data_IF_462294244971
#
_entry.id   IF_462294244971
#
_cell.length_a   1.000
_cell.length_b   1.000
_cell.length_c   1.000
_cell.angle_alpha   90.00
_cell.angle_beta   90.00
_cell.angle_gamma   90.00
#
_symmetry.space_group_name_H-M   'P 1'
#
loop_
_entity.id
_entity.type
_entity.pdbx_description
1 polymer ?
#
# COMPACT_ATOMS: atom_id res chain seq x y z
N UNK A 1 50.73 37.11 -1.62
CA UNK A 1 49.66 38.15 -0.96
C UNK A 1 48.44 36.63 -1.10
N UNK A 2 48.73 36.02 0.46
CA UNK A 2 47.62 35.15 0.83
C UNK A 2 46.58 35.51 1.40
N UNK A 3 45.75 35.29 0.67
CA UNK A 3 44.69 35.45 1.32
C UNK A 3 43.62 34.23 1.80
N UNK A 4 43.60 33.97 3.35
CA UNK A 4 43.00 33.60 3.82
C UNK A 4 41.78 32.73 3.37
N UNK A 5 42.00 31.19 3.20
CA UNK A 5 41.02 29.83 3.13
C UNK A 5 40.65 30.21 4.82
N UNK A 6 39.98 30.90 6.00
CA UNK A 6 39.44 30.32 7.12
C UNK A 6 38.65 28.80 6.90
N UNK A 7 39.26 27.86 7.48
CA UNK A 7 39.04 26.46 7.86
C UNK A 7 37.61 27.34 8.61
N UNK A 8 36.79 26.95 8.59
CA UNK A 8 36.16 26.86 10.04
C UNK A 8 36.42 25.36 10.39
N UNK A 9 36.47 25.89 11.60
CA UNK A 9 36.96 25.17 12.99
C UNK A 9 35.83 24.04 12.96
N UNK A 10 36.57 22.93 13.48
CA UNK A 10 35.67 21.84 14.32
C UNK A 10 34.85 22.71 15.28
N UNK A 11 33.11 21.91 14.88
CA UNK A 11 32.30 21.78 15.90
C UNK A 11 32.49 20.17 16.19
N UNK A 12 33.16 20.18 17.50
CA UNK A 12 32.72 18.38 18.29
C UNK A 12 31.47 18.81 18.85
N UNK A 13 30.17 18.16 18.57
CA UNK A 13 29.26 17.82 19.60
C UNK A 13 28.84 16.61 19.11
N UNK A 14 28.60 15.36 19.92
CA UNK A 14 27.70 13.93 18.99
C UNK A 14 26.67 14.75 18.19
N UNK A 15 26.61 13.95 17.28
CA UNK A 15 25.10 13.61 16.10
C UNK A 15 24.03 13.68 17.17
N UNK A 16 23.36 14.46 17.26
CA UNK A 16 22.15 14.34 18.30
C UNK A 16 21.19 13.67 18.11
N UNK A 17 21.40 12.15 17.87
CA UNK A 17 20.25 11.11 17.45
C UNK A 17 19.23 11.68 17.68
N UNK A 18 18.20 11.51 16.73
CA UNK A 18 16.40 12.41 16.43
C UNK A 18 16.13 10.28 17.48
N UNK A 19 15.62 10.93 18.57
CA UNK A 19 14.95 9.74 19.25
C UNK A 19 13.35 9.56 18.94
N UNK A 20 13.10 8.67 18.47
CA UNK A 20 11.29 8.35 18.23
C UNK A 20 10.64 8.14 18.94
N UNK A 21 9.73 8.84 19.44
CA UNK A 21 8.78 8.13 21.00
C UNK A 21 7.28 8.72 20.68
N UNK A 22 5.92 8.32 21.74
CA UNK A 22 4.78 8.29 21.13
C UNK A 22 4.75 10.07 21.18
N UNK A 23 5.11 10.77 21.94
CA UNK A 23 4.95 12.09 22.30
C UNK A 23 5.53 13.00 20.74
N UNK A 24 6.70 12.43 20.08
CA UNK A 24 6.73 13.24 18.72
C UNK A 24 6.75 12.09 17.52
N UNK A 25 5.65 11.20 17.83
CA UNK A 25 4.98 9.81 16.37
C UNK A 25 4.60 11.01 15.34
N UNK A 26 3.70 12.36 15.99
CA UNK A 26 2.98 12.76 14.97
C UNK A 26 4.08 13.74 13.93
N UNK A 27 5.20 14.10 14.32
CA UNK A 27 6.22 14.44 13.66
C UNK A 27 6.85 13.83 12.58
N UNK A 28 6.79 12.01 13.02
CA UNK A 28 7.02 11.37 11.72
C UNK A 28 6.01 10.54 11.39
N UNK A 29 5.10 10.82 11.22
CA UNK A 29 3.66 10.12 10.65
C UNK A 29 4.18 9.98 9.44
N UNK A 30 5.02 10.72 8.36
CA UNK A 30 5.45 10.29 7.52
C UNK A 30 6.08 9.17 7.23
N UNK A 31 6.47 8.37 7.92
CA UNK A 31 7.19 7.15 8.18
C UNK A 31 6.34 6.13 8.61
N UNK A 32 6.18 4.97 7.08
CA UNK A 32 5.73 3.55 7.57
C UNK A 32 5.55 3.27 8.92
N UNK A 33 7.31 3.58 9.62
CA UNK A 33 7.32 2.89 10.86
C UNK A 33 6.46 3.50 11.92
N UNK A 34 5.79 4.98 12.27
CA UNK A 34 4.98 5.41 12.47
C UNK A 34 3.69 5.38 12.49
N UNK A 35 3.23 4.24 10.92
CA UNK A 35 1.61 3.89 10.71
C UNK A 35 1.99 2.57 11.29
N UNK A 36 2.47 1.57 11.18
CA UNK A 36 2.65 0.49 12.04
C UNK A 36 2.27 0.59 13.55
N UNK A 37 3.04 1.46 14.62
CA UNK A 37 2.99 1.98 15.45
C UNK A 37 1.30 2.15 15.68
N UNK A 38 0.76 3.42 15.15
CA UNK A 38 -0.17 3.89 15.38
C UNK A 38 -1.34 2.88 14.48
N UNK A 39 -1.22 1.78 13.83
CA UNK A 39 -2.30 0.55 14.04
C UNK A 39 -2.22 -0.24 14.87
N UNK A 40 -1.51 -0.46 15.65
CA UNK A 40 -1.39 -0.99 16.92
C UNK A 40 -2.29 -0.60 17.92
N UNK A 41 -1.54 0.99 17.98
CA UNK A 41 -2.57 1.75 19.26
C UNK A 41 -3.86 2.03 18.75
N UNK A 42 -4.30 2.34 17.81
CA UNK A 42 -5.75 1.91 16.94
C UNK A 42 -6.70 0.71 17.42
N UNK A 43 -5.96 -0.69 16.99
CA UNK A 43 -6.60 -1.52 17.19
C UNK A 43 -6.58 -1.83 18.49
N UNK A 44 -5.65 -1.62 19.40
CA UNK A 44 -5.99 -2.04 20.90
C UNK A 44 -6.77 -1.03 21.47
N UNK A 45 -6.70 0.38 21.57
CA UNK A 45 -7.24 1.46 22.23
C UNK A 45 -8.44 1.90 21.73
N UNK A 46 -8.59 2.26 20.40
CA UNK A 46 -9.25 2.84 19.75
C UNK A 46 -9.32 4.45 19.52
N UNK A 47 -7.65 4.41 20.06
CA UNK A 47 -7.26 5.83 20.24
C UNK A 47 -6.55 6.37 18.77
N UNK A 48 -6.19 7.56 18.08
CA UNK A 48 -5.23 7.46 17.10
C UNK A 48 -3.94 8.68 17.67
N UNK A 49 -2.69 7.65 17.95
CA UNK A 49 -1.99 8.83 18.38
C UNK A 49 -1.44 10.28 17.56
N UNK A 50 -2.10 10.11 16.52
CA UNK A 50 -1.87 11.38 15.57
C UNK A 50 -2.49 12.64 15.49
N UNK A 51 -4.04 12.24 16.42
CA UNK A 51 -4.90 13.43 16.90
C UNK A 51 -4.05 14.63 18.31
N UNK A 52 -3.37 13.70 19.19
CA UNK A 52 -2.58 14.60 19.61
C UNK A 52 -1.67 14.10 20.36
N UNK A 53 -0.07 14.82 21.16
CA UNK A 53 0.82 14.02 21.41
C UNK A 53 0.31 12.97 22.65
N UNK A 54 1.40 11.76 22.70
CA UNK A 54 0.87 11.31 23.66
C UNK A 54 1.99 11.47 25.00
N UNK A 55 1.50 12.05 25.94
CA UNK A 55 2.61 12.44 26.87
C UNK A 55 2.83 11.15 27.97
N UNK A 56 1.89 10.55 27.79
CA UNK A 56 2.16 8.82 29.09
C UNK A 56 1.37 8.21 28.06
N UNK A 57 2.78 7.61 28.00
CA UNK A 57 2.38 6.16 27.10
C UNK A 57 1.59 4.71 27.99
N UNK A 58 1.86 4.77 29.25
CA UNK A 58 1.69 3.97 30.23
C UNK A 58 0.31 3.34 29.85
N UNK A 59 -0.89 4.11 30.21
CA UNK A 59 -2.15 3.52 29.77
C UNK A 59 -2.09 2.20 28.54
N UNK A 60 -1.59 3.29 27.52
CA UNK A 60 -1.60 2.41 25.97
C UNK A 60 -0.91 1.65 26.03
N UNK A 61 0.36 1.14 26.58
CA UNK A 61 1.07 -0.17 26.85
C UNK A 61 0.94 -0.85 27.87
N UNK A 62 -0.14 -0.83 28.41
CA UNK A 62 -1.12 -1.82 29.30
C UNK A 62 -1.66 -2.45 28.50
N UNK A 63 -2.80 -1.48 27.95
CA UNK A 63 -3.85 -2.16 26.82
C UNK A 63 -3.22 -2.90 26.03
N UNK A 64 -1.96 -2.79 25.11
CA UNK A 64 -1.27 -2.97 24.09
C UNK A 64 -1.03 -4.59 24.90
N UNK A 65 -0.39 -4.46 25.91
CA UNK A 65 0.19 -6.12 26.63
C UNK A 65 -0.97 -7.03 26.93
N UNK A 66 -2.35 -6.22 26.95
CA UNK A 66 -3.42 -6.94 27.33
C UNK A 66 -3.74 -7.85 25.82
N UNK A 67 -3.55 -6.93 24.70
CA UNK A 67 -3.93 -7.79 23.48
C UNK A 67 -2.71 -8.54 23.18
N UNK A 68 -1.49 -8.43 23.40
CA UNK A 68 -0.72 -9.36 23.00
C UNK A 68 -0.91 -10.66 23.78
N UNK A 69 -0.96 -10.58 25.32
CA UNK A 69 -1.43 -11.57 26.48
C UNK A 69 -2.33 -12.74 25.80
N UNK A 70 -3.33 -11.70 25.12
CA UNK A 70 -4.62 -12.35 24.47
C UNK A 70 -4.33 -13.17 23.00
N UNK A 71 -3.46 -12.67 22.12
CA UNK A 71 -3.20 -13.39 21.04
C UNK A 71 -1.87 -14.58 21.11
N UNK A 72 -0.65 -14.44 22.17
CA UNK A 72 -0.25 -15.76 23.18
C UNK A 72 -1.47 -16.03 23.37
N UNK A 73 -2.44 -16.24 24.05
CA UNK A 73 -3.24 -17.38 24.40
C UNK A 73 -3.96 -18.32 23.33
N UNK A 74 -4.67 -17.32 22.44
CA UNK A 74 -5.03 -17.96 21.00
C UNK A 74 -4.14 -18.76 20.03
N UNK A 75 -2.57 -18.62 20.31
CA UNK A 75 -1.86 -19.23 19.78
C UNK A 75 -1.64 -20.27 20.07
N UNK A 76 -1.59 -20.45 21.48
CA UNK A 76 -1.61 -21.71 22.61
C UNK A 76 -2.82 -22.76 22.38
N UNK A 77 -3.88 -21.88 22.18
CA UNK A 77 -4.88 -23.04 21.89
C UNK A 77 -4.38 -23.63 20.32
N UNK A 78 -3.78 -22.96 19.49
CA UNK A 78 -4.17 -23.62 18.03
C UNK A 78 -2.89 -24.21 18.13
N UNK A 79 -1.65 -24.42 19.12
CA UNK A 79 -0.85 -24.96 18.94
C UNK A 79 -1.00 -26.89 19.89
N UNK A 80 -2.02 -26.89 20.74
CA UNK A 80 -2.58 -28.29 21.28
C UNK A 80 -3.99 -29.01 20.25
N UNK A 81 -3.99 -27.99 18.99
CA UNK A 81 -5.20 -28.89 18.15
C UNK A 81 -3.91 -29.03 16.97
N UNK A 82 -3.15 -28.72 16.68
CA UNK A 82 -2.26 -29.08 15.78
C UNK A 82 -1.58 -30.41 15.78
N UNK A 83 -2.21 -31.55 14.58
CA UNK A 83 -1.09 -32.65 14.94
C UNK A 83 -0.05 -32.87 14.16
N UNK A 84 0.01 -32.20 13.11
CA UNK A 84 1.48 -31.75 12.34
C UNK A 84 2.53 -31.04 12.77
N UNK A 85 3.23 -32.00 12.80
CA UNK A 85 4.71 -31.09 13.25
C UNK A 85 5.38 -29.93 11.97
N UNK A 86 4.75 -30.15 10.92
CA UNK A 86 5.07 -28.45 10.37
C UNK A 86 4.59 -27.53 10.87
N UNK A 87 3.09 -27.78 10.88
CA UNK A 87 2.36 -26.95 11.66
C UNK A 87 2.61 -26.57 13.22
N UNK A 88 3.44 -27.05 13.70
CA UNK A 88 3.38 -26.93 15.18
C UNK A 88 4.88 -25.98 15.59
N UNK A 89 5.73 -26.71 14.19
CA UNK A 89 6.74 -25.24 14.30
C UNK A 89 6.34 -23.40 13.75
N UNK A 90 5.59 -23.78 13.03
CA UNK A 90 4.99 -22.11 12.24
C UNK A 90 4.43 -21.40 14.06
N UNK A 91 3.21 -22.35 14.24
CA UNK A 91 2.63 -21.73 15.80
C UNK A 91 3.87 -21.54 16.60
N UNK A 92 4.92 -22.46 16.72
CA UNK A 92 6.17 -22.24 17.89
C UNK A 92 6.70 -20.80 17.86
N UNK A 93 7.13 -20.56 16.36
CA UNK A 93 8.09 -19.10 16.06
C UNK A 93 6.61 -18.13 16.21
N UNK A 94 5.48 -18.36 15.34
CA UNK A 94 4.17 -17.48 15.75
C UNK A 94 4.35 -17.31 17.68
N UNK A 95 4.79 -18.00 18.57
CA UNK A 95 4.31 -17.88 19.98
C UNK A 95 6.15 -16.70 19.94
N UNK A 96 6.65 -17.20 19.64
CA UNK A 96 8.31 -16.62 19.76
C UNK A 96 8.07 -15.12 19.57
N UNK A 97 7.53 -14.93 18.33
CA UNK A 97 7.69 -13.22 17.64
C UNK A 97 6.67 -12.22 18.83
N UNK A 98 5.53 -13.48 19.31
CA UNK A 98 4.55 -12.58 20.31
C UNK A 98 6.10 -11.85 21.76
N UNK A 99 6.23 -13.06 21.57
CA UNK A 99 7.09 -12.81 23.55
C UNK A 99 8.36 -12.11 23.04
N UNK A 100 8.56 -11.85 21.78
CA UNK A 100 10.11 -10.54 21.75
C UNK A 100 9.07 -9.31 21.44
N UNK A 101 7.73 -9.31 20.96
CA UNK A 101 7.45 -8.51 21.03
C UNK A 101 6.62 -7.49 22.24
N UNK A 102 6.43 -8.66 23.09
CA UNK A 102 5.77 -8.12 24.78
C UNK A 102 7.11 -7.57 25.60
N UNK A 103 8.37 -7.97 25.42
CA UNK A 103 9.80 -7.84 25.89
C UNK A 103 9.87 -6.74 25.33
N UNK A 104 9.42 -6.48 24.46
CA UNK A 104 9.90 -4.64 23.36
C UNK A 104 9.01 -3.72 24.04
N UNK A 105 7.87 -4.09 24.47
CA UNK A 105 6.69 -3.01 24.60
C UNK A 105 6.92 -2.93 26.25
N UNK A 106 7.33 -3.94 26.88
CA UNK A 106 7.82 -4.04 28.28
C UNK A 106 9.10 -2.51 28.89
N UNK A 107 9.90 -2.51 28.02
CA UNK A 107 11.14 -1.60 27.48
C UNK A 107 11.27 0.21 27.31
N UNK A 108 11.96 0.50 27.60
CA UNK A 108 11.92 1.87 27.49
C UNK A 108 13.20 2.39 27.44
N UNK A 109 14.14 1.15 26.51
CA UNK A 109 15.20 1.49 26.19
C UNK A 109 15.51 2.22 25.13
N UNK A 110 16.71 3.06 24.58
CA UNK A 110 17.00 3.42 23.60
C UNK A 110 17.61 2.38 22.60
N UNK A 111 17.18 2.18 21.41
CA UNK A 111 17.70 1.19 20.55
C UNK A 111 17.68 2.33 19.07
N UNK A 112 18.94 1.54 18.39
CA UNK A 112 18.44 2.18 16.89
C UNK A 112 17.87 1.24 16.06
N UNK A 113 17.74 2.34 15.41
CA UNK A 113 16.04 1.75 14.69
C UNK A 113 16.98 1.08 13.23
N UNK A 114 16.84 -0.33 13.10
CA UNK A 114 17.05 -0.99 12.45
C UNK A 114 16.37 -1.08 11.63
N UNK A 115 16.46 -0.55 9.97
CA UNK A 115 15.18 -0.34 9.52
C UNK A 115 15.16 -1.47 7.98
N UNK A 116 14.12 -1.92 8.47
CA UNK A 116 13.50 -3.25 7.67
C UNK A 116 13.68 -2.68 6.11
N UNK A 117 13.65 -3.24 4.67
CA UNK A 117 13.11 -3.16 3.47
C UNK A 117 12.68 -1.79 3.39
N UNK A 118 11.22 -1.30 4.13
CA UNK A 118 10.34 0.05 4.12
C UNK A 118 11.10 1.30 4.15
N UNK A 119 11.81 1.23 5.51
CA UNK A 119 12.14 2.41 6.12
C UNK A 119 13.68 3.12 5.44
N UNK A 120 14.51 1.88 4.65
CA UNK A 120 15.34 1.99 3.66
C UNK A 120 15.12 2.37 2.29
N UNK A 121 13.68 2.86 1.88
CA UNK A 121 13.12 2.84 0.66
C UNK A 121 12.71 4.16 1.16
N UNK A 122 12.27 4.91 1.93
CA UNK A 122 11.46 6.20 1.92
C UNK A 122 12.92 6.72 3.35
N UNK A 123 13.69 6.53 3.61
CA UNK A 123 14.99 7.21 3.97
C UNK A 123 15.70 7.60 2.69
N UNK A 124 15.73 6.08 1.50
CA UNK A 124 16.44 7.28 0.10
C UNK A 124 15.29 8.26 -0.60
N UNK A 125 13.74 8.10 -0.50
CA UNK A 125 14.03 9.13 -0.79
C UNK A 125 13.65 10.70 -0.31
N UNK A 126 13.30 10.37 1.38
CA UNK A 126 14.16 11.54 2.14
C UNK A 126 15.58 12.15 2.04
N UNK A 127 16.27 10.62 1.47
CA UNK A 127 17.63 11.66 1.09
C UNK A 127 17.99 12.02 0.11
N UNK A 128 17.14 11.95 -0.83
CA UNK A 128 17.02 12.42 -2.04
C UNK A 128 16.56 14.08 -2.16
N UNK A 129 15.67 14.23 -0.98
CA UNK A 129 15.10 15.64 -0.90
C UNK A 129 16.09 16.34 0.27
N UNK A 130 17.11 15.76 0.50
CA UNK A 130 18.12 16.17 1.64
C UNK A 130 19.19 16.19 1.29
N UNK A 131 19.66 15.90 -0.45
CA UNK A 131 21.01 16.47 -0.92
C UNK A 131 21.76 14.81 -0.63
N UNK A 132 21.61 13.91 -0.27
CA UNK A 132 22.15 12.32 -0.69
C UNK A 132 23.12 11.69 0.75
N UNK A 133 22.61 12.62 1.89
CA UNK A 133 23.57 12.05 2.78
C UNK A 133 22.86 11.07 3.98
N UNK A 134 22.57 9.98 3.16
CA UNK A 134 21.59 8.85 3.72
C UNK A 134 22.00 8.33 4.78
N UNK A 135 23.67 7.53 4.47
CA UNK A 135 24.28 6.95 5.68
C UNK A 135 24.45 7.78 6.82
N UNK A 136 24.61 8.70 7.27
CA UNK A 136 24.55 9.70 8.18
C UNK A 136 23.13 9.61 9.10
N UNK A 137 22.27 9.77 8.03
CA UNK A 137 20.60 10.14 8.52
C UNK A 137 20.47 8.84 9.26
N UNK A 138 20.82 7.76 8.52
CA UNK A 138 20.32 6.23 9.15
C UNK A 138 21.09 6.20 10.76
N UNK A 139 22.30 6.46 10.79
CA UNK A 139 22.94 6.89 11.76
C UNK A 139 22.61 7.56 13.50
N UNK A 140 21.70 8.48 13.00
CA UNK A 140 21.30 9.23 13.96
C UNK A 140 19.61 9.07 13.81
N UNK A 141 19.03 8.03 13.71
CA UNK A 141 17.69 7.53 14.32
C UNK A 141 17.83 6.78 15.46
N UNK A 142 16.93 7.26 16.37
CA UNK A 142 16.60 6.35 17.35
C UNK A 142 15.33 5.37 17.16
N UNK A 143 14.65 4.86 18.47
CA UNK A 143 13.27 5.01 19.30
C UNK A 143 13.36 4.03 20.35
N UNK A 144 12.58 4.31 21.43
CA UNK A 144 12.30 3.59 22.31
C UNK A 144 11.97 2.39 22.31
N UNK A 145 12.23 1.31 22.86
CA UNK A 145 12.20 -0.25 22.84
C UNK A 145 10.55 -0.75 22.37
N UNK A 146 9.59 -0.02 23.22
CA UNK A 146 8.34 -0.11 23.05
C UNK A 146 7.87 0.22 21.91
N UNK A 147 8.12 1.68 21.55
CA UNK A 147 7.95 1.86 19.92
C UNK A 147 8.13 0.77 18.85
N UNK A 148 8.90 0.18 19.09
CA UNK A 148 10.14 -0.66 18.06
C UNK A 148 8.59 -2.02 18.04
N UNK A 149 8.25 -2.45 19.39
CA UNK A 149 7.41 -3.51 20.03
C UNK A 149 6.28 -2.91 19.06
N UNK A 150 5.56 -1.88 19.41
CA UNK A 150 4.29 -0.87 18.58
C UNK A 150 4.68 -1.15 17.06
N UNK A 151 5.49 -1.25 16.87
CA UNK A 151 5.67 -1.38 15.26
C UNK A 151 5.69 -2.70 14.67
N UNK A 152 6.06 -3.61 15.41
CA UNK A 152 6.14 -4.58 15.05
C UNK A 152 4.76 -5.84 15.67
N UNK A 153 4.43 -5.25 16.46
CA UNK A 153 2.90 -5.31 16.97
C UNK A 153 1.95 -5.24 15.74
N UNK A 154 1.98 -3.84 15.24
CA UNK A 154 1.55 -3.36 13.78
C UNK A 154 1.44 -4.26 12.96
N UNK A 155 2.87 -4.62 12.42
CA UNK A 155 2.78 -5.75 11.35
C UNK A 155 2.25 -6.92 11.63
N UNK A 156 2.51 -7.32 13.13
CA UNK A 156 2.03 -8.56 13.17
C UNK A 156 0.49 -8.74 13.35
N UNK A 157 -0.24 -7.53 13.93
CA UNK A 157 -1.79 -7.30 13.55
C UNK A 157 -2.09 -7.29 12.49
N UNK A 158 -1.29 -6.50 11.28
CA UNK A 158 -1.89 -6.73 9.84
C UNK A 158 -2.02 -7.69 9.31
N UNK A 159 -0.89 -8.60 9.63
CA UNK A 159 -0.60 -10.49 9.46
C UNK A 159 -2.10 -11.22 9.89
N UNK A 160 -2.82 -11.05 10.56
CA UNK A 160 -3.14 -11.98 11.75
C UNK A 160 -5.01 -11.50 11.50
N UNK A 161 -4.87 -10.40 11.21
CA UNK A 161 -6.50 -9.62 11.31
C UNK A 161 -7.74 -10.29 10.51
N UNK A 162 -7.44 -11.19 9.79
CA UNK A 162 -8.51 -12.09 9.39
C UNK A 162 -7.43 -13.32 8.45
N UNK A 163 -6.73 -13.94 9.27
CA UNK A 163 -6.47 -15.26 8.74
C UNK A 163 -5.15 -15.32 7.67
N UNK A 164 -5.11 -15.91 7.27
CA UNK A 164 -3.45 -16.80 6.42
C UNK A 164 -3.12 -15.98 5.56
N UNK A 165 -2.87 -15.08 4.60
CA UNK A 165 -3.03 -14.47 3.35
C UNK A 165 -2.42 -13.06 3.56
N UNK A 166 -1.73 -12.94 2.73
CA UNK A 166 -1.33 -11.52 2.87
C UNK A 166 -2.03 -9.94 3.27
N UNK A 167 -1.54 -8.90 3.66
CA UNK A 167 -2.30 -7.70 3.89
C UNK A 167 -2.00 -6.89 3.10
N UNK A 168 -2.57 -5.77 2.87
CA UNK A 168 -2.05 -4.44 1.96
C UNK A 168 -2.64 -3.39 3.06
N UNK A 169 -1.28 -3.10 3.45
CA UNK A 169 -1.44 -1.75 4.37
C UNK A 169 -1.35 -0.62 3.21
N UNK A 170 -2.16 0.11 3.64
CA UNK A 170 -1.69 1.28 2.68
C UNK A 170 -1.15 2.54 3.03
N UNK A 171 -0.42 3.15 2.87
CA UNK A 171 0.13 4.36 3.33
C UNK A 171 -0.03 5.58 3.55
N UNK A 172 -0.85 5.44 5.17
CA UNK A 172 -1.71 6.37 5.20
C UNK A 172 -1.67 7.84 5.59
N UNK A 173 -0.12 8.52 5.10
CA UNK A 173 0.08 9.07 5.47
C UNK A 173 -0.82 10.70 5.15
N UNK A 174 -0.73 10.44 3.82
CA UNK A 174 -1.40 11.72 2.95
C UNK A 174 -2.98 11.67 3.66
N UNK A 175 -3.56 10.25 4.01
CA UNK A 175 -5.28 9.85 4.32
C UNK A 175 -4.88 10.67 5.67
N UNK A 176 -4.06 10.48 6.55
CA UNK A 176 -4.59 11.50 7.41
C UNK A 176 -4.47 12.99 7.61
N UNK A 177 -3.12 13.17 6.98
CA UNK A 177 -2.75 15.03 6.81
C UNK A 177 -3.86 15.55 6.01
N UNK A 178 -4.78 14.85 5.00
CA UNK A 178 -5.36 15.91 4.36
C UNK A 178 -6.80 15.22 3.99
N UNK A 179 -6.82 13.59 4.38
CA UNK A 179 -8.71 12.90 3.94
C UNK A 179 -9.01 12.77 5.76
N UNK A 180 -8.35 13.67 6.72
CA UNK A 180 -8.97 14.29 8.32
C UNK A 180 -10.34 14.75 7.78
N UNK A 181 -9.91 15.51 6.52
CA UNK A 181 -11.20 16.49 6.16
C UNK A 181 -11.95 15.92 4.95
N UNK A 182 -11.56 14.67 4.29
CA UNK A 182 -12.32 14.80 3.52
C UNK A 182 -13.07 12.93 3.07
N UNK A 183 -12.20 12.33 3.89
CA UNK A 183 -12.95 10.88 4.47
C UNK A 183 -12.98 10.42 6.28
N UNK A 184 -13.96 10.03 6.68
CA UNK A 184 -13.77 9.41 7.50
C UNK A 184 -13.58 8.27 8.29
N UNK A 185 -13.65 7.35 9.61
CA UNK A 185 -13.06 6.21 9.15
C UNK A 185 -13.62 5.13 8.32
N UNK A 186 -14.83 5.34 8.16
CA UNK A 186 -15.95 4.27 7.16
C UNK A 186 -15.49 4.22 6.03
N UNK A 187 -14.85 5.68 5.39
CA UNK A 187 -14.49 6.07 4.12
C UNK A 187 -13.17 5.29 3.80
N UNK A 188 -12.31 5.61 5.05
CA UNK A 188 -11.29 4.61 5.42
C UNK A 188 -11.41 3.11 4.97
N UNK A 189 -12.10 3.12 6.04
CA UNK A 189 -12.39 1.65 5.72
C UNK A 189 -12.93 0.71 4.49
N UNK A 190 -13.86 1.44 4.25
CA UNK A 190 -14.37 1.23 2.05
C UNK A 190 -13.17 0.76 1.82
N UNK A 191 -12.23 1.67 1.62
CA UNK A 191 -10.80 2.10 0.86
C UNK A 191 -10.13 0.66 0.71
N UNK A 192 -9.81 0.40 1.75
CA UNK A 192 -8.62 -0.68 2.24
C UNK A 192 -9.30 -2.18 1.97
N UNK A 193 -10.26 -2.32 2.71
CA UNK A 193 -10.94 -3.24 2.32
C UNK A 193 -11.44 -3.69 0.92
N UNK A 194 -11.78 -2.52 0.04
CA UNK A 194 -11.64 -2.65 -1.19
C UNK A 194 -10.59 -3.33 -1.86
N UNK A 195 -9.47 -2.56 -1.80
CA UNK A 195 -7.96 -2.64 -1.76
C UNK A 195 -7.13 -4.55 -1.54
N UNK A 196 -7.53 -4.22 -0.56
CA UNK A 196 -7.09 -5.83 0.34
C UNK A 196 -7.91 -6.76 -0.84
N UNK A 197 -9.12 -7.03 -0.68
CA UNK A 197 -10.09 -7.97 -1.63
C UNK A 197 -9.77 -8.40 -2.83
N UNK A 198 -8.89 -7.23 -3.47
CA UNK A 198 -8.78 -7.22 -5.08
C UNK A 198 -6.90 -8.08 -4.86
N UNK A 199 -6.21 -7.68 -4.15
CA UNK A 199 -4.93 -8.54 -3.69
C UNK A 199 -5.47 -10.03 -3.21
N UNK A 200 -6.06 -10.19 -2.71
CA UNK A 200 -6.45 -11.40 -2.30
C UNK A 200 -7.14 -12.13 -2.91
N UNK A 201 -7.62 -11.76 -3.91
CA UNK A 201 -8.10 -12.69 -5.09
C UNK A 201 -6.53 -12.53 -6.34
N UNK A 202 -5.82 -11.84 -6.48
CA UNK A 202 -4.69 -11.80 -7.30
C UNK A 202 -3.67 -12.87 -6.34
N UNK A 203 -3.62 -13.31 -5.28
CA UNK A 203 -2.52 -14.07 -5.00
C UNK A 203 -2.98 -15.41 -4.30
N UNK A 204 -4.58 -15.71 -4.59
CA UNK A 204 -5.58 -16.86 -4.93
C UNK A 204 -4.87 -17.05 -6.35
N UNK A 205 -5.59 -16.85 -6.89
CA UNK A 205 -5.15 -17.10 -8.59
C UNK A 205 -3.44 -17.48 -8.71
N UNK A 206 -2.66 -16.87 -7.60
CA UNK A 206 -1.11 -17.23 -8.28
C UNK A 206 -0.66 -18.41 -7.42
N UNK A 207 -1.42 -18.99 -6.14
CA UNK A 207 -1.03 -20.02 -5.83
C UNK A 207 -1.83 -20.99 -6.69
N UNK A 208 -3.20 -21.35 -7.43
CA UNK A 208 -3.61 -22.15 -8.05
C UNK A 208 -2.97 -22.60 -9.01
N UNK A 209 -2.10 -21.59 -9.84
CA UNK A 209 -1.39 -22.42 -11.19
C UNK A 209 -2.34 -22.23 -12.54
N UNK A 210 -1.52 -21.90 -13.53
CA UNK A 210 -2.32 -22.19 -14.83
C UNK A 210 -2.60 -21.14 -15.87
N UNK A 211 -3.51 -20.51 -16.66
CA UNK A 211 -3.37 -19.74 -17.84
C UNK A 211 -4.02 -18.74 -17.35
N UNK A 212 -5.03 -18.33 -16.56
CA UNK A 212 -5.89 -17.44 -15.72
C UNK A 212 -4.84 -16.32 -14.98
N UNK A 213 -3.73 -17.02 -14.88
CA UNK A 213 -2.49 -15.75 -14.27
C UNK A 213 -2.56 -14.37 -14.83
N UNK A 214 -2.94 -13.33 -13.76
CA UNK A 214 -2.50 -11.71 -13.88
C UNK A 214 -1.21 -11.72 -13.60
N UNK A 215 -0.38 -11.10 -14.80
CA UNK A 215 0.34 -10.92 -14.96
C UNK A 215 1.30 -9.89 -13.62
N UNK A 216 1.87 -9.38 -12.81
CA UNK A 216 2.60 -8.29 -12.18
C UNK A 216 2.32 -7.12 -12.36
N UNK A 217 2.19 -6.75 -13.68
CA UNK A 217 1.85 -5.16 -14.35
C UNK A 217 1.17 -5.31 -14.71
N UNK A 218 0.54 -6.14 -15.00
CA UNK A 218 -1.36 -6.23 -15.27
C UNK A 218 -2.37 -5.80 -14.24
N UNK A 219 -1.61 -6.94 -12.69
CA UNK A 219 -1.96 -6.47 -11.10
C UNK A 219 -1.64 -5.24 -11.05
N UNK A 220 -0.46 -4.75 -11.13
CA UNK A 220 -0.45 -3.22 -10.15
C UNK A 220 -1.11 -2.29 -11.18
N UNK A 221 -1.22 -2.74 -12.09
CA UNK A 221 -2.20 -0.96 -13.29
C UNK A 221 -3.71 -1.29 -12.78
N UNK A 222 -4.41 -2.56 -12.77
CA UNK A 222 -5.47 -2.71 -12.04
C UNK A 222 -5.73 -2.37 -10.86
N UNK A 223 -4.62 -2.92 -10.05
CA UNK A 223 -4.76 -2.11 -8.49
C UNK A 223 -4.77 -0.59 -8.37
N UNK A 224 -4.06 -0.11 -9.37
CA UNK A 224 -4.37 1.45 -9.45
C UNK A 224 -5.33 1.82 -9.95
N UNK A 225 -5.85 1.33 -11.37
CA UNK A 225 -6.90 1.96 -11.48
C UNK A 225 -7.78 1.95 -10.40
N UNK A 226 -8.25 0.72 -9.64
CA UNK A 226 -9.05 0.18 -8.58
C UNK A 226 -9.01 1.31 -7.46
N UNK A 227 -8.05 1.93 -7.12
CA UNK A 227 -7.15 2.99 -6.05
C UNK A 227 -7.94 4.15 -6.82
N UNK A 228 -8.07 4.29 -7.48
CA UNK A 228 -8.31 6.19 -8.01
C UNK A 228 -9.20 5.56 -7.83
N UNK A 229 -10.20 5.07 -8.76
CA UNK A 229 -12.05 4.79 -8.89
C UNK A 229 -12.75 4.33 -7.03
N UNK A 230 -11.52 3.88 -6.45
CA UNK A 230 -12.70 4.32 -5.06
C UNK A 230 -12.64 5.48 -4.35
N UNK A 231 -11.04 6.54 -4.64
CA UNK A 231 -10.94 7.39 -4.05
C UNK A 231 -11.82 8.72 -4.54
N UNK A 232 -12.53 8.31 -6.29
CA UNK A 232 -13.73 9.15 -6.67
C UNK A 232 -14.88 8.72 -5.96
N UNK A 233 -15.14 7.53 -5.99
CA UNK A 233 -16.73 6.74 -5.34
C UNK A 233 -16.50 7.60 -4.10
N UNK A 234 -15.96 7.71 -3.24
CA UNK A 234 -15.78 8.47 -2.21
C UNK A 234 -16.12 9.85 -1.87
N UNK A 235 -15.71 10.81 -2.97
CA UNK A 235 -15.52 12.09 -3.17
C UNK A 235 -16.69 12.58 -4.14
N UNK A 236 -17.07 11.75 -5.11
CA UNK A 236 -18.47 11.71 -5.75
C UNK A 236 -19.34 12.17 -5.00
N UNK A 237 -19.61 12.47 -3.65
CA UNK A 237 -20.67 13.34 -2.81
C UNK A 237 -20.14 14.18 -2.44
N UNK A 238 -19.41 14.83 -2.53
CA UNK A 238 -18.71 16.68 -1.73
C UNK A 238 -18.29 17.31 -3.04
N UNK A 239 -18.14 17.03 -4.22
CA UNK A 239 -17.02 17.68 -5.09
C UNK A 239 -17.45 17.54 -6.37
N UNK A 240 -17.43 18.88 -7.63
CA UNK A 240 -17.42 18.23 -9.13
C UNK A 240 -16.13 17.41 -9.99
N UNK A 241 -16.50 16.70 -10.61
CA UNK A 241 -15.13 15.69 -11.30
C UNK A 241 -14.01 16.49 -10.78
N UNK A 242 -14.13 17.56 -11.71
CA UNK A 242 -12.65 18.57 -12.16
C UNK A 242 -11.72 18.97 -10.71
N UNK A 243 -12.62 19.35 -9.91
CA UNK A 243 -11.84 19.16 -7.89
C UNK A 243 -12.05 17.95 -7.55
N UNK A 244 -12.47 16.88 -7.96
CA UNK A 244 -11.83 15.78 -7.39
C UNK A 244 -10.95 15.03 -7.99
N UNK A 245 -10.90 15.06 -9.37
CA UNK A 245 -9.34 15.05 -9.97
C UNK A 245 -8.48 15.76 -9.81
N UNK A 246 -8.47 16.60 -9.32
CA UNK A 246 -7.31 18.11 -8.66
C UNK A 246 -6.64 17.52 -7.67
N UNK A 247 -7.93 17.04 -6.66
CA UNK A 247 -7.33 16.89 -5.61
C UNK A 247 -7.03 15.04 -5.36
N UNK A 248 -7.19 14.72 -6.28
CA UNK A 248 -6.69 13.03 -6.45
C UNK A 248 -5.37 13.11 -7.17
N UNK A 249 -4.75 13.74 -8.14
CA UNK A 249 -3.82 14.47 -8.53
C UNK A 249 -2.53 15.07 -7.88
N UNK A 250 -3.37 15.89 -6.76
CA UNK A 250 -2.03 16.15 -5.59
C UNK A 250 -1.97 15.50 -4.86
N UNK A 251 -2.97 14.66 -4.44
CA UNK A 251 -2.35 13.28 -3.62
C UNK A 251 -1.13 12.53 -4.32
N UNK A 252 -1.56 11.68 -5.25
CA UNK A 252 -0.48 11.35 -6.04
C UNK A 252 1.05 12.22 -6.77
N UNK A 253 0.55 13.26 -6.77
CA UNK A 253 2.01 13.66 -6.87
C UNK A 253 2.79 13.73 -5.20
N UNK A 254 2.14 13.89 -4.26
CA UNK A 254 2.70 13.40 -2.97
C UNK A 254 2.89 12.58 -2.42
N UNK A 255 3.19 11.33 -3.38
CA UNK A 255 3.54 10.19 -2.99
C UNK A 255 2.32 9.35 -2.33
N UNK A 256 0.78 9.65 -2.33
CA UNK A 256 0.16 9.14 -1.89
C UNK A 256 -0.88 7.48 -1.97
N UNK A 257 0.00 7.23 -2.95
CA UNK A 257 -0.30 5.79 -3.37
C UNK A 257 0.87 4.77 -3.58
N UNK A 258 1.24 4.76 -1.98
CA UNK A 258 2.52 3.32 -1.86
C UNK A 258 1.41 2.68 -0.86
N UNK A 259 2.12 1.13 -1.30
CA UNK A 259 0.49 -0.01 -0.62
C UNK A 259 2.31 -0.59 -0.34
N UNK A 260 1.79 -1.09 0.86
CA UNK A 260 2.72 -2.06 1.12
C UNK A 260 1.78 -4.04 1.54
N UNK A 261 2.48 -4.88 0.99
CA UNK A 261 1.73 -6.32 1.33
C UNK A 261 2.83 -6.78 2.15
N UNK A 262 1.88 -6.96 3.56
CA UNK A 262 2.48 -7.78 4.34
C UNK A 262 2.51 -9.14 4.30
N UNK A 263 3.33 -10.16 4.36
CA UNK A 263 2.80 -11.61 4.64
C UNK A 263 3.87 -12.12 5.31
N UNK A 264 3.76 -13.62 5.29
CA UNK A 264 4.79 -14.25 6.60
C UNK A 264 6.40 -14.33 5.77
N UNK A 265 6.42 -14.12 4.63
CA UNK A 265 7.54 -13.66 4.20
C UNK A 265 8.21 -12.66 4.31
N UNK A 266 8.03 -11.70 4.69
CA UNK A 266 8.26 -10.40 4.75
C UNK A 266 7.22 -9.01 4.29
N UNK A 267 7.99 -8.15 4.39
CA UNK A 267 7.08 -7.05 3.51
C UNK A 267 7.34 -6.34 2.38
N UNK A 268 6.57 -6.25 1.07
CA UNK A 268 6.41 -5.98 -0.22
C UNK A 268 6.05 -4.47 -0.27
N UNK A 269 6.90 -3.64 -0.87
CA UNK A 269 6.33 -2.07 -1.22
C UNK A 269 5.75 -2.41 -2.73
N UNK A 270 4.62 -1.74 -2.91
CA UNK A 270 4.34 -1.07 -4.17
C UNK A 270 3.70 0.03 -4.52
N UNK A 271 4.83 0.95 -4.89
CA UNK A 271 5.07 1.98 -5.22
C UNK A 271 4.11 2.67 -6.16
N UNK A 272 2.76 2.70 -6.23
CA UNK A 272 1.88 2.80 -7.83
C UNK A 272 1.71 4.77 -8.18
N UNK A 273 2.43 5.64 -7.32
CA UNK A 273 2.68 6.70 -7.34
C UNK A 273 2.29 7.01 -9.24
N UNK A 274 3.70 6.54 -9.81
CA UNK A 274 4.10 6.47 -11.26
C UNK A 274 2.73 6.32 -12.16
N UNK A 275 2.20 5.40 -11.94
CA UNK A 275 1.42 4.59 -12.69
C UNK A 275 0.06 5.25 -12.52
N UNK A 276 -0.52 5.90 -11.59
CA UNK A 276 -1.42 6.39 -11.34
C UNK A 276 -1.56 7.80 -11.57
N UNK A 277 -0.55 8.57 -11.58
CA UNK A 277 -0.37 9.62 -12.51
C UNK A 277 -0.85 9.46 -13.84
N UNK A 278 -0.45 8.41 -14.41
CA UNK A 278 -0.18 7.57 -16.28
C UNK A 278 -2.30 7.71 -15.87
N UNK A 279 -2.52 6.66 -15.15
CA UNK A 279 -3.73 5.95 -15.11
C UNK A 279 -4.76 7.31 -15.11
N UNK A 280 -4.72 8.19 -13.38
CA UNK A 280 -5.47 9.76 -13.97
C UNK A 280 -5.33 10.56 -15.53
N UNK A 281 -4.50 10.73 -15.86
CA UNK A 281 -4.19 11.47 -17.02
C UNK A 281 -4.64 11.33 -18.05
N UNK A 282 -4.78 9.63 -18.25
CA UNK A 282 -5.43 9.24 -19.56
C UNK A 282 -7.17 9.06 -19.28
N UNK A 283 -7.39 9.09 -17.64
CA UNK A 283 -9.04 8.73 -17.53
C UNK A 283 -9.39 7.46 -17.65
N UNK A 284 -8.60 6.38 -17.09
CA UNK A 284 -9.23 5.35 -17.62
C UNK A 284 -9.27 4.15 -16.27
N UNK A 285 -8.94 5.07 -14.82
CA UNK A 285 -8.98 4.62 -13.65
C UNK A 285 -10.65 3.72 -13.34
N UNK A 286 -12.06 3.92 -14.09
CA UNK A 286 -13.18 3.30 -14.26
C UNK A 286 -13.29 2.08 -14.71
N UNK A 287 -12.53 2.39 -16.15
CA UNK A 287 -12.06 0.96 -16.75
C UNK A 287 -11.45 -0.41 -15.78
N UNK A 288 -10.20 0.17 -15.32
CA UNK A 288 -9.22 -0.67 -15.22
C UNK A 288 -10.04 -0.82 -13.55
N UNK A 289 -11.11 -0.18 -12.91
CA UNK A 289 -11.66 -0.57 -11.58
C UNK A 289 -12.64 -1.95 -11.84
N UNK A 290 -13.44 -1.30 -13.07
CA UNK A 290 -14.87 -2.38 -13.57
C UNK A 290 -13.79 -3.65 -14.41
N UNK A 291 -12.67 -3.57 -14.97
CA UNK A 291 -11.96 -5.14 -15.22
C UNK A 291 -11.11 -5.95 -13.93
N UNK A 292 -11.05 -4.95 -13.01
CA UNK A 292 -10.39 -5.36 -11.29
C UNK A 292 -11.93 -6.18 -10.91
N UNK A 293 -12.96 -5.58 -10.74
CA UNK A 293 -13.95 -5.86 -9.93
C UNK A 293 -14.57 -7.02 -11.13
N UNK A 294 -14.89 -7.36 -12.43
CA UNK A 294 -14.84 -8.13 -12.69
C UNK A 294 -14.35 -9.64 -12.82
N UNK A 295 -12.94 -9.57 -12.64
CA UNK A 295 -12.09 -10.84 -12.23
C UNK A 295 -12.13 -11.33 -10.59
N UNK A 296 -12.47 -10.18 -9.56
CA UNK A 296 -13.20 -10.78 -8.20
C UNK A 296 -14.34 -11.69 -8.51
N UNK A 297 -15.34 -10.93 -9.00
CA UNK A 297 -16.83 -11.21 -9.34
C UNK A 297 -16.82 -13.26 -10.01
N UNK A 298 -16.34 -13.14 -11.41
CA UNK A 298 -16.48 -14.37 -11.62
C UNK A 298 -15.54 -15.67 -10.98
N UNK A 299 -14.14 -14.97 -10.27
CA UNK A 299 -13.74 -16.22 -9.52
C UNK A 299 -13.91 -16.14 -8.28
N UNK A 300 -14.79 -15.25 -7.82
CA UNK A 300 -15.77 -15.92 -6.63
C UNK A 300 -17.00 -16.70 -6.76
N UNK A 301 -17.51 -16.55 -7.84
CA UNK A 301 -18.48 -17.27 -8.56
C UNK A 301 -18.27 -18.79 -9.29
N UNK A 302 -16.97 -19.35 -9.26
CA UNK A 302 -16.21 -20.52 -9.93
C UNK A 302 -15.97 -20.51 -11.40
N UNK A 303 -16.48 -19.34 -12.14
CA UNK A 303 -16.47 -19.32 -13.23
C UNK A 303 -15.34 -18.69 -13.73
N UNK A 304 -14.02 -19.48 -13.63
CA UNK A 304 -12.79 -19.84 -14.46
C UNK A 304 -12.73 -19.48 -15.87
N UNK A 305 -13.78 -20.29 -16.24
CA UNK A 305 -13.69 -19.89 -18.43
C UNK A 305 -13.89 -18.58 -18.72
N UNK A 306 -14.71 -17.60 -17.78
CA UNK A 306 -15.09 -16.28 -18.38
C UNK A 306 -13.99 -16.02 -17.11
N UNK A 307 -13.50 -16.14 -16.02
CA UNK A 307 -12.18 -15.04 -15.05
C UNK A 307 -11.00 -15.16 -16.65
N UNK A 308 -10.80 -16.30 -17.58
CA UNK A 308 -9.69 -16.21 -18.52
C UNK A 308 -9.47 -15.17 -19.30
N UNK A 309 -10.87 -15.04 -19.70
CA UNK A 309 -11.19 -14.11 -20.95
C UNK A 309 -10.91 -12.75 -20.19
N UNK A 310 -11.87 -12.54 -19.42
CA UNK A 310 -11.27 -11.14 -18.51
C UNK A 310 -9.53 -10.85 -18.05
N UNK A 311 -8.93 -11.82 -17.78
CA UNK A 311 -7.55 -11.65 -17.57
C UNK A 311 -6.63 -11.89 -18.41
N UNK A 312 -7.45 -12.44 -20.23
CA UNK A 312 -6.26 -11.52 -21.18
C UNK A 312 -6.79 -10.45 -21.43
N UNK A 313 -7.10 -9.78 -21.26
CA UNK A 313 -8.17 -8.14 -21.13
C UNK A 313 -7.08 -7.71 -20.59
N UNK A 314 -7.34 -7.97 -19.23
CA UNK A 314 -6.47 -7.29 -17.96
C UNK A 314 -5.09 -7.04 -18.84
N UNK A 315 -4.24 -8.07 -18.85
CA UNK A 315 -2.83 -8.77 -18.81
C UNK A 315 -1.95 -7.52 -20.01
N UNK A 316 -3.21 -7.63 -21.53
CA UNK A 316 -2.94 -6.68 -22.48
C UNK A 316 -2.79 -5.00 -22.24
N UNK A 317 -3.80 -4.96 -21.75
CA UNK A 317 -4.20 -3.27 -21.05
C UNK A 317 -3.40 -2.77 -20.22
N UNK A 318 -3.37 -3.50 -19.39
CA UNK A 318 -2.94 -3.35 -18.13
C UNK A 318 -1.12 -3.63 -18.41
N UNK A 319 -0.44 -4.40 -19.23
CA UNK A 319 0.69 -4.58 -19.61
C UNK A 319 1.17 -3.46 -20.46
N UNK A 320 0.46 -3.04 -21.18
CA UNK A 320 0.70 -2.13 -22.39
C UNK A 320 0.33 -0.40 -21.56
N UNK A 321 -0.21 -0.38 -20.71
CA UNK A 321 -0.51 0.99 -19.89
C UNK A 321 1.22 0.79 -18.74
N UNK A 322 1.00 0.16 -18.11
CA UNK A 322 2.34 -0.18 -17.33
C UNK A 322 3.78 0.16 -18.17
N UNK A 323 3.79 -0.31 -19.28
CA UNK A 323 4.89 -0.22 -20.00
C UNK A 323 4.82 1.22 -20.66
N UNK A 324 3.83 1.85 -20.59
CA UNK A 324 4.08 3.44 -21.25
C UNK A 324 3.96 4.30 -20.31
N UNK A 325 4.10 3.92 -18.51
CA UNK A 325 4.10 4.47 -17.34
C UNK A 325 5.50 4.51 -17.77
N UNK A 326 6.32 3.68 -18.17
CA UNK A 326 7.68 3.47 -17.55
C UNK A 326 8.91 3.78 -18.59
N UNK A 327 8.54 3.85 -19.75
CA UNK A 327 8.83 4.03 -21.42
C UNK A 327 8.59 5.54 -21.99
N UNK A 328 7.21 5.62 -21.29
CA UNK A 328 6.78 7.10 -22.16
C UNK A 328 6.42 6.70 -23.62
N UNK A 329 6.26 5.36 -24.56
CA UNK A 329 6.30 5.06 -25.55
C UNK A 329 4.70 5.14 -25.64
N UNK A 330 4.33 5.59 -27.10
CA UNK A 330 2.85 5.99 -26.81
C UNK A 330 2.41 4.91 -27.83
N UNK A 331 3.28 3.87 -28.54
CA UNK A 331 3.38 2.98 -29.46
C UNK A 331 2.26 1.44 -28.63
N UNK A 332 1.99 1.63 -27.28
CA UNK A 332 1.92 0.56 -26.38
C UNK A 332 0.65 0.74 -26.09
N UNK A 333 -0.06 2.09 -26.00
CA UNK A 333 -1.52 2.54 -26.06
C UNK A 333 -1.99 2.73 -27.43
N UNK A 334 -1.28 3.09 -28.35
CA UNK A 334 -1.75 2.88 -29.70
C UNK A 334 -2.26 1.45 -30.16
N UNK A 335 -1.64 0.52 -29.80
CA UNK A 335 -1.71 -1.08 -29.99
C UNK A 335 -2.97 -1.36 -29.18
N UNK A 336 -2.91 -0.66 -28.12
CA UNK A 336 -3.96 -1.09 -26.78
C UNK A 336 -5.79 -0.84 -27.82
N UNK A 337 -5.27 0.77 -28.33
CA UNK A 337 -6.61 1.38 -28.42
C UNK A 337 -7.25 0.00 -29.74
N UNK A 338 -5.80 -0.02 -31.31
CA UNK A 338 -6.31 -0.42 -31.83
C UNK A 338 -6.22 -2.08 -31.77
N UNK A 339 -6.20 -2.72 -31.41
CA UNK A 339 -7.25 -4.05 -30.86
C UNK A 339 -8.03 -3.90 -30.84
N UNK A 340 -8.85 -3.16 -29.79
CA UNK A 340 -9.85 -2.95 -29.11
C UNK A 340 -10.79 -2.59 -30.20
N UNK A 341 -10.44 -1.13 -31.17
CA UNK A 341 -10.78 -1.20 -32.21
C UNK A 341 -11.41 -2.02 -33.86
N UNK A 342 -10.49 -2.62 -33.66
CA UNK A 342 -10.03 -3.95 -34.71
C UNK A 342 -11.37 -5.21 -33.80
N UNK A 343 -11.82 -4.56 -32.45
CA UNK A 343 -12.31 -6.44 -32.37
C UNK A 343 -11.95 -7.72 -31.71
N UNK A 344 -10.80 -7.55 -31.73
CA UNK A 344 -9.87 -8.49 -30.99
C UNK A 344 -10.37 -9.13 -29.35
N UNK A 345 -10.80 -8.16 -29.05
CA UNK A 345 -11.88 -8.94 -28.06
C UNK A 345 -13.26 -9.15 -27.71
N UNK A 346 -13.99 -8.75 -28.86
CA UNK A 346 -15.02 -8.59 -28.58
C UNK A 346 -16.02 -10.13 -28.68
N UNK A 347 -15.60 -11.30 -29.49
CA UNK A 347 -16.05 -12.42 -29.02
C UNK A 347 -16.02 -12.76 -27.35
N UNK A 348 -14.64 -12.70 -27.07
CA UNK A 348 -14.31 -13.17 -25.47
C UNK A 348 -15.38 -12.28 -24.47
N UNK A 349 -15.52 -11.20 -24.66
CA UNK A 349 -15.87 -10.04 -23.67
C UNK A 349 -17.35 -10.09 -23.68
N UNK A 350 -18.24 -10.22 -25.13
CA UNK A 350 -18.94 -10.28 -24.62
C UNK A 350 -19.58 -11.81 -24.34
N UNK A 351 -19.00 -12.43 -24.34
CA UNK A 351 -19.46 -13.86 -23.38
C UNK A 351 -18.93 -13.69 -22.22
N UNK A 352 -18.05 -12.95 -21.86
CA UNK A 352 -18.11 -12.72 -20.03
C UNK A 352 -19.02 -11.41 -19.99
N UNK A 353 -18.81 -10.55 -20.52
CA UNK A 353 -19.85 -9.49 -19.76
C UNK A 353 -21.17 -8.98 -20.18
N UNK A 354 -21.79 -10.38 -20.98
CA UNK A 354 -22.84 -9.64 -22.18
C UNK A 354 -22.01 -8.83 -23.01
N UNK A 355 -23.20 -8.63 -24.44
CA UNK A 355 -23.19 -7.00 -25.05
C UNK A 355 -23.24 -6.03 -24.80
N UNK A 356 -23.73 -5.63 -24.34
CA UNK A 356 -23.77 -4.38 -23.19
C UNK A 356 -23.30 -4.05 -22.22
N UNK A 357 -22.18 -4.64 -21.36
CA UNK A 357 -21.32 -4.76 -20.36
C UNK A 357 -20.17 -4.72 -21.02
N UNK A 358 -20.25 -5.24 -22.46
CA UNK A 358 -18.65 -5.38 -23.12
C UNK A 358 -18.53 -3.82 -23.93
N UNK A 359 -19.81 -3.30 -24.58
CA UNK A 359 -19.86 -2.22 -25.05
C UNK A 359 -19.70 -0.78 -24.34
N UNK A 360 -20.38 -0.88 -23.00
CA UNK A 360 -20.13 -0.17 -21.99
C UNK A 360 -18.99 -0.07 -21.74
N UNK A 361 -18.02 -1.56 -20.89
CA UNK A 361 -16.70 -1.04 -21.04
C UNK A 361 -15.21 -0.65 -22.17
N UNK A 362 -16.00 -1.09 -23.38
CA UNK A 362 -15.42 -0.39 -24.26
C UNK A 362 -15.36 0.85 -24.87
N UNK A 363 -16.64 1.32 -24.60
CA UNK A 363 -16.13 2.63 -24.83
C UNK A 363 -15.93 3.42 -23.12
N UNK A 364 -15.26 2.94 -22.06
CA UNK A 364 -14.68 3.55 -21.42
C UNK A 364 -13.23 3.34 -21.54
N UNK A 365 -13.06 2.16 -21.79
CA UNK A 365 -11.42 2.04 -22.63
C UNK A 365 -11.29 2.95 -23.47
N UNK A 366 -12.18 3.13 -24.57
CA UNK A 366 -11.78 4.09 -25.99
C UNK A 366 -11.88 5.27 -25.82
N UNK A 367 -12.27 5.99 -24.48
CA UNK A 367 -12.11 7.18 -23.94
C UNK A 367 -10.78 7.71 -23.56
N UNK A 368 -9.42 7.06 -23.71
CA UNK A 368 -8.15 7.12 -22.57
C UNK A 368 -7.96 8.94 -23.31
N UNK A 369 -7.36 9.51 -23.04
CA UNK A 369 -7.02 10.77 -23.05
C UNK A 369 -5.41 10.44 -23.21
N UNK A 370 -4.71 10.32 -24.36
CA UNK A 370 -3.79 10.67 -24.26
C UNK A 370 -2.97 11.79 -24.39
N UNK A 371 -3.00 12.74 -23.37
CA UNK A 371 -2.66 14.50 -23.01
C UNK A 371 -1.35 14.37 -23.89
N UNK A 372 -0.76 13.63 -24.57
CA UNK A 372 0.01 13.64 -25.98
C UNK A 372 -0.21 13.69 -27.06
N UNK A 373 -2.23 13.00 -27.84
CA UNK A 373 -2.05 12.96 -29.02
C UNK A 373 -2.72 14.09 -30.02
N UNK A 374 -2.36 15.35 -29.00
CA UNK A 374 -2.30 16.67 -29.62
C UNK A 374 -1.48 17.24 -29.47
N UNK A 375 -0.42 16.97 -28.67
CA UNK A 375 1.34 18.06 -28.71
C UNK A 375 2.30 17.00 -29.30
N UNK A 376 2.33 16.21 -29.22
CA UNK A 376 3.12 15.22 -29.73
C UNK A 376 3.03 15.32 -31.44
N UNK A 377 1.70 15.28 -32.02
CA UNK A 377 1.48 15.33 -33.33
C UNK A 377 1.44 16.91 -33.89
N UNK A 378 2.35 17.48 -33.26
CA UNK A 378 2.05 18.96 -33.58
C UNK A 378 3.81 19.59 -33.41
#
# INVERSE_FOLDING_TARGET
MSKDRRRISRRGSESSAVLLDLNNLMEFRHLSFARFVRFAIVYATGEDPFNKPIDNPLPILDDVKGLVDSLMSDVEKRYEKVGNSRLKKAVEAEKEELEEILTKISSDQEEKLNTSFFMDYEFKEYVRIWGGRGRVVRDILKARSYVLGLYELGMYLTRIARGENAFLLVEPNYYLHYYNKVLDIDGFRKFYLGIRDFMKYHEEIQRQGGNHKLGETAFLTLLSGLAIDKLFELLRGKHGYDQIYSEIMDLVNNGALVLHRVSESGVTTYDLTNLAKVVLKMRVADALADIAKSLQTYHSGGRHDVENYVANLANIIGGNIFAYAIGKDLRHIYYTVRSIVAGSFDEDMNKALGAEGWAKLKSKLLSMKVVAWQKELQ
#
